data_IF_117516400962
#
_entry.id   IF_117516400962
#
_cell.length_a   1.000
_cell.length_b   1.000
_cell.length_c   1.000
_cell.angle_alpha   90.00
_cell.angle_beta   90.00
_cell.angle_gamma   90.00
#
_symmetry.space_group_name_H-M   'P 1'
#
loop_
_entity.id
_entity.type
_entity.pdbx_description
1 polymer ?
#
# COMPACT_ATOMS: atom_id res chain seq x y z
N UNK A 1 3.49 -22.42 5.84
CA UNK A 1 3.05 -21.84 5.69
C UNK A 1 3.37 -21.39 4.18
N UNK A 2 2.88 -21.19 2.64
CA UNK A 2 3.41 -20.40 1.77
C UNK A 2 2.78 -19.34 1.38
N UNK A 3 3.79 -18.41 1.49
CA UNK A 3 3.07 -16.82 1.90
C UNK A 3 4.36 -16.37 0.14
N UNK A 4 3.16 -15.26 -0.19
CA UNK A 4 3.14 -14.42 -1.21
C UNK A 4 4.15 -13.44 -1.28
N UNK A 5 5.29 -13.15 -1.87
CA UNK A 5 5.51 -11.95 -1.64
C UNK A 5 5.51 -10.95 -2.85
N UNK A 6 5.50 -11.28 -3.99
CA UNK A 6 5.09 -10.36 -5.34
C UNK A 6 4.42 -11.14 -6.34
N UNK A 7 3.56 -10.30 -7.07
CA UNK A 7 2.74 -11.10 -7.99
C UNK A 7 3.15 -10.35 -9.33
N UNK A 8 3.82 -10.95 -10.13
CA UNK A 8 3.84 -10.00 -11.40
C UNK A 8 3.00 -10.62 -12.61
N UNK A 9 1.70 -9.66 -13.58
CA UNK A 9 0.81 -10.08 -14.08
C UNK A 9 1.20 -9.81 -15.58
N UNK A 10 1.36 -11.05 -16.36
CA UNK A 10 2.13 -11.45 -17.88
C UNK A 10 0.70 -10.71 -18.46
N UNK A 11 0.93 -10.14 -19.29
CA UNK A 11 -0.24 -10.02 -20.66
C UNK A 11 0.34 -10.77 -22.23
N UNK A 12 -0.44 -11.79 -22.51
CA UNK A 12 -0.43 -12.60 -23.53
C UNK A 12 -1.52 -11.90 -24.75
N UNK A 13 -1.78 -12.21 -25.69
CA UNK A 13 -2.52 -11.72 -27.02
C UNK A 13 -3.82 -11.64 -26.38
N UNK A 14 -3.89 -13.09 -25.83
CA UNK A 14 -5.30 -13.45 -25.40
C UNK A 14 -5.53 -13.51 -23.75
N UNK A 15 -5.12 -13.30 -23.31
CA UNK A 15 -5.05 -14.09 -21.55
C UNK A 15 -3.95 -12.90 -20.97
N UNK A 16 -4.48 -12.90 -19.17
CA UNK A 16 -3.16 -12.22 -18.41
C UNK A 16 -2.90 -13.45 -17.23
N UNK A 17 -1.91 -13.86 -17.31
CA UNK A 17 -1.04 -14.79 -16.82
C UNK A 17 -0.36 -14.62 -15.27
N UNK A 18 -0.74 -15.00 -14.57
CA UNK A 18 -0.17 -14.21 -12.87
C UNK A 18 1.03 -15.29 -13.01
N UNK A 19 2.44 -14.85 -12.53
CA UNK A 19 3.52 -15.27 -11.82
C UNK A 19 3.91 -14.67 -10.66
N UNK A 20 3.65 -15.95 -10.08
CA UNK A 20 3.72 -15.39 -8.84
C UNK A 20 5.25 -15.95 -7.74
N UNK A 21 5.91 -15.10 -6.84
CA UNK A 21 6.71 -15.08 -6.38
C UNK A 21 6.39 -15.53 -4.74
N UNK A 22 6.69 -16.93 -4.04
CA UNK A 22 6.19 -17.31 -2.36
C UNK A 22 7.81 -18.01 -1.96
N UNK A 23 7.78 -17.97 -0.59
CA UNK A 23 8.58 -18.36 -0.08
C UNK A 23 7.82 -18.58 1.05
N UNK A 24 8.25 -19.96 2.22
CA UNK A 24 7.89 -20.99 2.63
C UNK A 24 8.21 -20.20 4.16
N UNK A 25 7.39 -19.76 4.76
CA UNK A 25 7.40 -19.14 6.05
C UNK A 25 6.43 -19.75 7.55
N UNK A 26 6.50 -19.18 8.58
CA UNK A 26 6.12 -19.92 9.95
C UNK A 26 4.79 -18.51 9.90
N UNK A 27 4.87 -17.51 10.35
CA UNK A 27 4.79 -16.38 10.93
C UNK A 27 4.79 -15.06 9.44
N UNK A 28 3.73 -14.54 10.10
CA UNK A 28 4.70 -12.67 9.28
C UNK A 28 5.68 -11.69 9.57
N UNK A 29 6.62 -11.63 9.45
CA UNK A 29 7.77 -11.11 9.43
C UNK A 29 8.27 -9.68 8.49
N UNK A 30 8.71 -8.42 9.74
CA UNK A 30 8.92 -7.16 9.44
C UNK A 30 9.74 -7.34 8.28
N UNK A 31 10.57 -8.36 8.29
CA UNK A 31 12.02 -8.30 7.45
C UNK A 31 11.49 -8.29 5.97
N UNK A 32 10.25 -8.98 5.54
CA UNK A 32 9.96 -9.35 4.52
C UNK A 32 8.76 -8.24 3.70
N UNK A 33 8.20 -7.65 5.26
CA UNK A 33 6.99 -6.72 4.60
C UNK A 33 7.14 -5.53 5.55
N UNK A 34 8.37 -4.75 5.17
CA UNK A 34 8.41 -3.51 6.11
C UNK A 34 7.11 -2.75 5.39
N UNK A 35 7.47 -1.61 6.32
CA UNK A 35 6.42 -0.68 6.46
C UNK A 35 6.60 0.01 4.68
N UNK A 36 5.02 0.13 4.24
CA UNK A 36 5.03 0.10 2.89
C UNK A 36 4.21 1.66 2.46
N UNK A 37 4.48 1.71 1.48
CA UNK A 37 3.37 3.10 1.15
C UNK A 37 1.92 3.08 1.45
N UNK A 38 1.23 4.07 2.00
CA UNK A 38 0.28 4.10 2.71
C UNK A 38 -0.96 4.75 1.12
N UNK A 39 -2.41 4.12 0.93
CA UNK A 39 -3.18 4.45 -0.27
C UNK A 39 -4.03 5.99 0.20
N UNK A 40 -3.44 6.82 1.57
CA UNK A 40 -3.37 8.48 1.50
C UNK A 40 -2.95 8.94 1.48
N UNK A 41 -3.03 10.13 0.52
CA UNK A 41 -1.94 11.14 -0.24
C UNK A 41 -1.26 11.72 0.90
N UNK A 42 -0.47 12.10 1.13
CA UNK A 42 -0.04 13.15 2.35
C UNK A 42 -0.09 15.13 1.80
N UNK A 43 0.12 15.12 0.53
CA UNK A 43 -0.20 15.95 0.15
C UNK A 43 -1.96 16.04 -1.03
N UNK A 44 -2.19 17.21 -0.54
CA UNK A 44 -3.48 18.41 -2.01
C UNK A 44 -2.81 18.28 -2.87
N UNK A 45 -3.55 18.45 -3.92
CA UNK A 45 -2.89 18.94 -5.49
C UNK A 45 -2.21 20.18 -5.07
N UNK A 46 -3.07 20.96 -4.15
CA UNK A 46 -2.60 22.49 -3.98
C UNK A 46 -1.44 22.94 -3.39
N UNK A 47 -1.10 21.79 -2.00
CA UNK A 47 0.08 22.37 -1.39
C UNK A 47 1.19 21.64 -2.43
N UNK A 48 1.06 20.46 -2.89
CA UNK A 48 2.30 19.84 -4.20
C UNK A 48 2.50 21.11 -5.68
N UNK A 49 1.64 21.52 -5.70
CA UNK A 49 1.67 22.63 -6.65
C UNK A 49 2.52 24.10 -6.27
N UNK A 50 2.31 24.18 -5.27
CA UNK A 50 3.39 25.07 -4.59
C UNK A 50 4.61 24.88 -4.04
N UNK A 51 5.02 23.77 -4.27
CA UNK A 51 6.15 23.44 -4.45
C UNK A 51 6.30 22.35 -2.81
N UNK A 52 5.51 22.42 -2.44
CA UNK A 52 5.72 21.41 -1.16
C UNK A 52 6.45 19.60 -1.42
N UNK A 53 7.05 19.39 -0.91
CA UNK A 53 7.86 17.88 -1.07
C UNK A 53 7.66 17.22 0.16
N UNK A 54 7.42 16.67 0.43
CA UNK A 54 7.04 15.79 1.61
C UNK A 54 7.33 13.84 1.66
N UNK A 55 7.56 13.48 2.79
CA UNK A 55 7.84 11.82 2.68
C UNK A 55 6.15 11.39 2.40
N UNK A 56 6.08 10.43 1.95
CA UNK A 56 4.81 9.45 2.03
C UNK A 56 4.44 8.85 2.96
N UNK A 57 3.11 9.18 3.47
CA UNK A 57 3.11 8.29 4.52
C UNK A 57 3.14 6.60 4.99
N UNK A 58 3.67 6.14 5.45
CA UNK A 58 3.91 4.81 5.53
C UNK A 58 3.16 4.34 6.37
N UNK A 59 2.35 2.97 5.86
CA UNK A 59 2.11 2.14 6.93
C UNK A 59 2.32 0.74 7.47
N UNK A 60 1.86 0.17 7.90
CA UNK A 60 2.31 -1.69 8.51
C UNK A 60 1.56 -2.49 7.55
N UNK A 61 2.05 -3.49 6.85
CA UNK A 61 1.47 -4.41 6.51
C UNK A 61 0.69 -5.18 7.57
N UNK A 62 1.27 -5.80 8.35
CA UNK A 62 0.38 -6.52 9.81
C UNK A 62 -0.27 -6.23 10.11
N UNK A 63 -1.73 -6.79 10.04
CA UNK A 63 -3.47 -6.77 10.21
C UNK A 63 -3.72 -6.25 11.85
N UNK A 64 -3.07 -6.69 12.58
CA UNK A 64 -2.81 -6.44 14.46
C UNK A 64 -2.40 -4.68 14.37
N UNK A 65 -1.08 -4.44 13.41
CA UNK A 65 -0.57 -2.89 13.84
C UNK A 65 -1.62 -2.16 12.94
N UNK A 66 -2.47 -2.59 11.50
CA UNK A 66 -3.27 -1.09 10.93
C UNK A 66 -4.22 -1.62 11.25
N UNK A 67 -4.97 -1.27 12.59
CA UNK A 67 -5.87 -0.81 13.12
C UNK A 67 -5.94 0.43 12.96
N UNK A 68 -6.00 1.27 11.91
CA UNK A 68 -6.66 2.76 11.46
C UNK A 68 -8.16 3.08 11.40
N UNK A 69 -8.52 3.73 12.60
CA UNK A 69 -10.07 4.28 12.78
C UNK A 69 -10.05 4.86 11.18
N UNK A 70 -11.51 4.39 10.44
CA UNK A 70 -11.65 4.41 9.21
C UNK A 70 -12.66 6.01 10.13
N UNK A 71 -12.81 7.00 10.19
CA UNK A 71 -13.31 8.03 10.66
C UNK A 71 -12.89 9.17 10.16
N UNK A 72 -12.90 10.04 9.02
CA UNK A 72 -12.63 11.66 9.50
C UNK A 72 -12.61 12.37 7.69
N UNK A 73 -12.59 11.63 6.55
CA UNK A 73 -12.60 12.40 5.73
C UNK A 73 -13.86 12.66 4.68
N UNK A 74 -15.36 13.08 5.61
CA UNK A 74 -16.38 13.21 5.26
C UNK A 74 -16.76 14.72 5.91
N UNK A 75 -15.80 15.55 5.88
CA UNK A 75 -16.05 17.11 5.55
C UNK A 75 -15.69 17.65 4.81
N UNK A 76 -16.30 17.61 3.54
CA UNK A 76 -17.07 18.38 2.55
C UNK A 76 -16.98 20.16 3.19
N UNK A 77 -15.38 20.36 2.76
CA UNK A 77 -15.86 21.97 3.22
C UNK A 77 -16.38 22.66 1.99
N UNK A 78 -17.90 22.77 2.58
CA UNK A 78 -18.61 23.75 1.66
C UNK A 78 -17.77 24.91 1.09
N UNK A 79 -17.86 25.14 -0.01
CA UNK A 79 -17.58 26.53 -0.59
C UNK A 79 -17.95 27.68 0.12
#
# INVERSE_FOLDING_TARGET
MEVEIDRLLKATPNNITPIIFSMVKSQFSDDLFPNSISTKPYLSSKEWLSGENNVPISMSLNQIDNQVQDFDDLSVSSP
#
